data_IF_227303184480
#
_entry.id   IF_227303184480
#
_cell.length_a   1.000
_cell.length_b   1.000
_cell.length_c   1.000
_cell.angle_alpha   90.00
_cell.angle_beta   90.00
_cell.angle_gamma   90.00
#
_symmetry.space_group_name_H-M   'P 1'
#
loop_
_entity.id
_entity.type
_entity.pdbx_description
1 polymer ?
#
# COMPACT_ATOMS: atom_id res chain seq x y z
N UNK A 1 11.05 -13.64 -8.58
CA UNK A 1 9.67 -13.92 -8.72
C UNK A 1 8.63 -12.73 -9.42
N UNK A 2 8.16 -13.05 -10.04
CA UNK A 2 7.85 -11.27 -11.31
C UNK A 2 6.31 -11.08 -10.24
N UNK A 3 6.16 -10.25 -10.06
CA UNK A 3 5.37 -9.99 -9.33
C UNK A 3 3.72 -9.97 -9.86
N UNK A 4 2.54 -10.74 -9.13
CA UNK A 4 1.64 -11.39 -10.01
C UNK A 4 0.89 -9.87 -10.72
N UNK A 5 0.64 -8.88 -10.32
CA UNK A 5 0.06 -7.61 -10.68
C UNK A 5 1.06 -7.01 -12.01
N UNK A 6 2.07 -7.70 -12.43
CA UNK A 6 2.88 -7.73 -13.65
C UNK A 6 2.38 -7.94 -14.87
N UNK A 7 2.15 -9.45 -14.49
CA UNK A 7 1.62 -10.30 -15.58
C UNK A 7 0.01 -9.72 -15.98
N UNK A 8 -0.39 -9.96 -14.69
CA UNK A 8 -2.24 -9.76 -14.60
C UNK A 8 -2.66 -8.17 -16.12
N UNK A 9 -1.89 -7.37 -15.90
CA UNK A 9 -2.24 -6.37 -16.46
C UNK A 9 -1.54 -6.32 -17.81
N UNK A 10 -0.29 -7.02 -18.01
CA UNK A 10 0.57 -7.29 -19.37
C UNK A 10 -0.40 -8.53 -20.60
N UNK A 11 -0.97 -8.88 -19.72
CA UNK A 11 -1.39 -10.46 -20.45
C UNK A 11 -2.92 -10.25 -20.60
N UNK A 12 -3.51 -8.88 -20.70
CA UNK A 12 -4.88 -8.41 -20.84
C UNK A 12 -5.95 -9.06 -20.01
N UNK A 13 -5.46 -9.58 -19.15
CA UNK A 13 -6.53 -10.30 -18.36
C UNK A 13 -7.30 -9.15 -16.92
N UNK A 14 -6.37 -8.15 -16.79
CA UNK A 14 -7.25 -7.17 -15.68
C UNK A 14 -7.15 -5.63 -16.66
N UNK A 15 -7.45 -4.64 -16.49
CA UNK A 15 -7.57 -3.68 -17.46
C UNK A 15 -6.83 -2.57 -16.41
N UNK A 16 -7.00 -2.75 -14.85
CA UNK A 16 -6.39 -2.52 -13.97
C UNK A 16 -5.79 -3.14 -12.58
N UNK A 17 -4.63 -2.42 -12.02
CA UNK A 17 -4.03 -3.68 -10.69
C UNK A 17 -4.63 -2.37 -9.47
N UNK A 18 -4.82 -2.85 -8.74
CA UNK A 18 -4.98 -2.31 -6.92
C UNK A 18 -3.64 -2.72 -6.46
N UNK A 19 -2.57 -2.08 -5.71
CA UNK A 19 -1.60 -2.77 -5.31
C UNK A 19 -1.23 -1.67 -4.04
N UNK A 20 -0.95 -2.72 -2.97
CA UNK A 20 -0.59 -2.10 -1.81
C UNK A 20 0.58 -1.50 -1.46
N UNK A 21 0.80 -0.10 -1.41
CA UNK A 21 2.31 0.61 -1.03
C UNK A 21 2.25 0.85 0.06
N UNK A 22 1.71 1.05 0.79
CA UNK A 22 2.02 1.25 2.78
C UNK A 22 1.01 0.92 3.77
N UNK A 23 0.92 0.91 4.65
CA UNK A 23 0.10 0.85 6.01
C UNK A 23 0.43 1.34 7.08
N UNK A 24 -0.45 2.08 7.69
CA UNK A 24 -0.60 2.89 8.78
C UNK A 24 0.37 2.32 10.19
N UNK A 25 0.34 0.89 10.35
CA UNK A 25 0.59 0.66 11.59
C UNK A 25 1.76 -0.89 10.49
N UNK A 26 1.94 -1.36 9.84
CA UNK A 26 2.64 -1.92 9.81
C UNK A 26 4.22 -1.01 8.80
N UNK A 27 3.69 -0.18 8.10
CA UNK A 27 4.57 1.02 7.48
C UNK A 27 5.14 0.65 6.02
N UNK A 28 5.78 0.78 4.98
CA UNK A 28 5.68 0.56 3.80
C UNK A 28 5.61 -0.74 4.05
N UNK A 29 5.34 -1.72 2.45
CA UNK A 29 4.95 -2.89 1.66
C UNK A 29 6.65 -2.73 1.24
N UNK A 30 7.14 -3.79 1.37
CA UNK A 30 8.82 -3.77 1.11
C UNK A 30 8.42 -4.41 -0.33
N UNK A 31 9.53 -3.75 -1.34
CA UNK A 31 9.95 -3.82 -3.26
C UNK A 31 8.96 -3.98 -3.98
N UNK A 32 7.85 -3.04 -3.20
CA UNK A 32 6.66 -2.55 -3.97
C UNK A 32 7.06 -1.28 -5.02
N UNK A 33 8.06 -0.26 -4.31
CA UNK A 33 9.15 1.02 -4.87
C UNK A 33 9.85 0.38 -5.81
N UNK A 34 10.68 -0.16 -5.68
CA UNK A 34 11.55 -1.30 -6.87
C UNK A 34 10.84 -1.48 -8.43
N UNK A 35 9.22 -2.44 -8.09
CA UNK A 35 8.78 -3.04 -8.98
C UNK A 35 8.24 -2.08 -9.69
N UNK A 36 7.30 -1.08 -9.41
CA UNK A 36 6.21 0.11 -10.07
C UNK A 36 7.17 0.78 -10.90
N UNK A 37 8.34 1.19 -10.91
CA UNK A 37 9.04 1.94 -11.71
C UNK A 37 9.35 0.69 -13.11
N UNK A 38 9.39 0.11 -12.73
CA UNK A 38 9.83 -1.33 -13.54
C UNK A 38 9.04 -1.97 -14.49
N UNK A 39 7.48 -1.62 -13.81
CA UNK A 39 6.55 -2.29 -14.30
C UNK A 39 5.87 -1.93 -15.47
N UNK A 40 5.99 -0.85 -16.31
CA UNK A 40 5.92 -0.45 -17.33
C UNK A 40 4.00 0.50 -16.79
N UNK A 41 4.07 0.03 -15.64
CA UNK A 41 2.33 0.51 -15.83
C UNK A 41 2.44 2.01 -15.00
N UNK A 42 1.17 2.61 -15.22
CA UNK A 42 0.98 4.24 -15.02
C UNK A 42 0.08 4.26 -13.34
N UNK A 43 0.29 4.83 -12.49
CA UNK A 43 -0.38 5.33 -11.78
C UNK A 43 -1.72 6.21 -12.21
N UNK A 44 -3.06 5.73 -11.63
CA UNK A 44 -4.43 6.41 -12.04
C UNK A 44 -5.31 7.18 -11.01
N UNK A 45 -4.47 6.41 -9.97
CA UNK A 45 -5.08 6.84 -9.08
C UNK A 45 -4.99 6.20 -7.48
N UNK A 46 -5.75 6.45 -6.50
CA UNK A 46 -5.06 6.06 -5.10
C UNK A 46 -6.51 5.12 -4.00
N UNK A 47 -6.40 4.20 -3.47
CA UNK A 47 -7.92 4.19 -2.19
C UNK A 47 -6.86 3.92 -1.20
N UNK A 48 -7.75 4.14 0.15
CA UNK A 48 -7.20 3.95 1.32
C UNK A 48 -8.31 2.94 1.89
N UNK A 49 -7.71 1.63 2.40
CA UNK A 49 -8.88 0.46 2.56
C UNK A 49 -8.76 0.42 4.22
N UNK A 50 -9.58 0.63 5.55
CA UNK A 50 -9.49 0.45 6.60
C UNK A 50 -9.31 -0.68 6.75
N UNK A 51 -8.46 -1.40 7.51
CA UNK A 51 -8.24 -2.49 8.05
C UNK A 51 -8.62 -2.98 9.36
N UNK A 52 -9.78 -4.10 9.24
CA UNK A 52 -10.80 -4.23 10.23
C UNK A 52 -10.79 -6.03 10.21
N UNK A 53 -10.05 -6.11 11.46
CA UNK A 53 -10.33 -7.66 11.85
C UNK A 53 -11.45 -8.52 12.50
N UNK A 54 -11.96 -9.26 12.19
CA UNK A 54 -13.15 -10.20 13.11
C UNK A 54 -12.25 -11.44 13.55
N UNK A 55 -13.18 -11.85 14.53
CA UNK A 55 -12.76 -13.16 15.07
C UNK A 55 -13.74 -13.89 14.36
N UNK A 56 -13.49 -15.05 13.93
CA UNK A 56 -14.14 -15.85 13.04
C UNK A 56 -14.31 -17.25 13.20
N UNK A 57 -15.34 -17.60 13.01
CA UNK A 57 -15.92 -19.22 13.83
C UNK A 57 -16.62 -19.89 12.77
N UNK A 58 -16.41 -21.20 13.17
CA UNK A 58 -18.02 -22.37 12.66
C UNK A 58 -18.97 -21.95 13.13
N UNK A 59 -20.21 -22.23 12.49
CA UNK A 59 -21.77 -22.46 13.49
C UNK A 59 -21.48 -23.18 14.31
N UNK A 60 -21.86 -22.85 16.15
CA UNK A 60 -21.86 -23.67 16.93
C UNK A 60 -20.65 -23.48 17.86
N UNK A 61 -19.66 -22.44 17.42
CA UNK A 61 -18.59 -22.34 18.20
C UNK A 61 -19.08 -21.38 19.09
N UNK A 62 -18.05 -20.90 19.79
CA UNK A 62 -18.29 -19.79 21.02
C UNK A 62 -16.66 -19.38 21.53
N UNK A 63 -16.96 -18.44 21.68
CA UNK A 63 -15.59 -17.50 22.67
C UNK A 63 -15.18 -18.02 23.86
N UNK A 64 -15.88 -19.61 24.02
CA UNK A 64 -15.32 -20.00 25.64
C UNK A 64 -14.95 -21.72 24.59
N UNK A 65 -15.04 -21.96 22.98
CA UNK A 65 -15.12 -23.33 22.99
C UNK A 65 -13.93 -22.72 21.71
N UNK A 66 -13.56 -22.07 21.49
CA UNK A 66 -11.76 -21.64 20.70
C UNK A 66 -11.04 -21.69 21.45
N UNK A 67 -9.69 -22.59 21.13
CA UNK A 67 -8.62 -22.97 21.30
C UNK A 67 -7.34 -22.24 21.26
N UNK A 68 -7.60 -22.05 19.51
CA UNK A 68 -6.87 -21.79 18.52
C UNK A 68 -7.02 -20.99 17.54
N UNK A 69 -6.33 -19.98 17.43
CA UNK A 69 -6.51 -18.44 16.08
C UNK A 69 -5.55 -19.00 14.60
N UNK A 70 -6.27 -19.22 13.24
CA UNK A 70 -5.32 -19.14 12.55
C UNK A 70 -5.24 -17.63 11.44
N UNK A 71 -4.24 -16.95 10.97
CA UNK A 71 -3.82 -15.61 10.36
C UNK A 71 -2.97 -15.70 9.81
N UNK A 72 -3.02 -14.82 8.85
CA UNK A 72 -1.28 -14.41 8.41
C UNK A 72 -0.68 -13.83 9.71
N UNK A 73 0.20 -13.71 9.92
CA UNK A 73 1.90 -13.73 10.87
C UNK A 73 1.10 -11.54 11.31
N UNK A 74 1.12 -10.73 10.37
CA UNK A 74 0.89 -9.54 10.56
C UNK A 74 -1.11 -9.81 11.04
N UNK A 75 -1.86 -10.16 11.06
CA UNK A 75 -3.20 -10.22 11.40
C UNK A 75 -3.17 -10.85 12.59
N UNK A 76 -2.45 -11.57 13.56
CA UNK A 76 -2.20 -12.20 14.89
C UNK A 76 -1.39 -10.78 15.34
N UNK A 77 -0.22 -10.59 14.68
CA UNK A 77 0.30 -9.55 15.50
C UNK A 77 -0.62 -8.29 15.93
N UNK A 78 -1.45 -7.87 14.76
CA UNK A 78 -2.25 -6.50 14.88
C UNK A 78 -3.96 -7.05 15.87
N UNK A 79 -3.61 -8.49 16.29
CA UNK A 79 -4.78 -8.80 17.97
C UNK A 79 -4.40 -9.41 19.12
N UNK A 80 -3.27 -9.38 18.79
CA UNK A 80 -2.61 -9.73 20.53
C UNK A 80 -3.09 -9.80 21.62
N UNK A 81 -3.57 -8.21 21.92
CA UNK A 81 -4.48 -8.14 23.12
C UNK A 81 -5.44 -8.90 23.30
N UNK A 82 -6.50 -9.41 22.05
CA UNK A 82 -7.49 -10.44 22.42
C UNK A 82 -7.48 -11.83 22.18
N UNK A 83 -6.43 -11.90 21.73
CA UNK A 83 -5.47 -13.30 21.42
C UNK A 83 -5.04 -14.34 22.84
N UNK A 84 -3.89 -13.27 23.84
CA UNK A 84 -3.79 -13.04 25.41
C UNK A 84 -4.90 -13.12 25.90
N UNK A 85 -6.25 -11.91 25.73
CA UNK A 85 -7.01 -12.34 26.69
C UNK A 85 -7.84 -13.69 26.65
N UNK A 86 -8.30 -14.54 25.27
CA UNK A 86 -9.44 -15.48 25.32
C UNK A 86 -8.28 -16.49 25.49
N UNK A 87 -7.22 -16.69 25.85
CA UNK A 87 -5.92 -17.52 25.81
C UNK A 87 -5.74 -18.43 24.89
N UNK A 88 -5.81 -17.68 23.38
CA UNK A 88 -5.68 -18.50 21.89
C UNK A 88 -4.76 -18.80 22.07
N UNK A 89 -4.07 -20.26 21.54
CA UNK A 89 -2.95 -20.36 20.38
C UNK A 89 -3.10 -20.20 19.18
N UNK A 90 -2.03 -19.12 18.92
CA UNK A 90 -2.10 -18.89 17.45
C UNK A 90 -1.60 -19.44 16.77
N UNK A 91 -1.71 -19.28 15.48
CA UNK A 91 -1.43 -20.37 14.09
C UNK A 91 -1.12 -19.82 12.92
N UNK A 92 0.24 -19.43 12.46
CA UNK A 92 0.18 -18.75 11.16
C UNK A 92 -0.05 -19.68 10.19
N UNK A 93 -0.84 -18.84 8.97
CA UNK A 93 -1.33 -19.10 7.84
C UNK A 93 -0.62 -18.52 6.40
N UNK A 94 -0.84 -19.04 5.16
CA UNK A 94 0.02 -17.87 4.46
C UNK A 94 -0.89 -16.33 4.15
N UNK A 95 -2.28 -16.62 4.52
CA UNK A 95 -2.83 -15.33 4.29
C UNK A 95 -4.31 -14.82 5.42
N UNK A 96 -4.81 -13.99 5.38
CA UNK A 96 -5.99 -13.83 6.37
C UNK A 96 -7.21 -14.72 5.68
N UNK A 97 -7.52 -15.03 4.95
CA UNK A 97 -8.82 -14.85 3.67
C UNK A 97 -8.55 -16.35 3.69
N UNK A 98 -7.13 -17.10 3.34
CA UNK A 98 -6.95 -18.36 3.07
C UNK A 98 -7.38 -19.06 4.51
N UNK A 99 -6.43 -18.56 5.44
CA UNK A 99 -7.08 -19.37 6.71
C UNK A 99 -8.57 -19.14 7.26
N UNK A 100 -9.69 -18.30 6.87
CA UNK A 100 -11.07 -18.22 6.81
C UNK A 100 -11.99 -18.92 5.85
N UNK A 101 -11.05 -19.66 4.94
CA UNK A 101 -11.32 -20.32 3.97
C UNK A 101 -10.82 -22.26 4.15
N UNK A 102 -9.79 -22.14 4.77
CA UNK A 102 -9.50 -23.43 5.46
C UNK A 102 -10.42 -23.85 6.44
N UNK A 103 -10.71 -22.65 7.86
CA UNK A 103 -11.69 -22.86 8.33
C UNK A 103 -13.07 -23.24 8.35
N UNK A 104 -13.19 -22.87 7.10
CA UNK A 104 -15.17 -23.25 6.43
C UNK A 104 -15.06 -24.29 5.82
N UNK A 105 -13.77 -24.65 5.68
CA UNK A 105 -14.05 -26.44 4.77
C UNK A 105 -13.87 -27.77 6.18
N UNK A 106 -13.43 -27.09 7.44
CA UNK A 106 -12.98 -28.05 8.44
C UNK A 106 -14.74 -28.17 9.44
N UNK A 107 -14.51 -29.20 10.17
CA UNK A 107 -15.30 -29.32 11.50
C UNK A 107 -15.12 -28.88 12.61
N UNK A 108 -13.73 -28.35 13.16
CA UNK A 108 -13.44 -28.08 14.54
C UNK A 108 -13.80 -26.77 14.63
N UNK A 109 -14.72 -26.95 15.88
CA UNK A 109 -15.34 -25.85 16.59
C UNK A 109 -13.96 -25.18 17.49
N UNK A 110 -13.29 -25.78 17.77
CA UNK A 110 -12.44 -24.91 18.70
C UNK A 110 -11.37 -24.02 18.24
N UNK A 111 -11.04 -23.74 16.72
CA UNK A 111 -10.55 -23.36 15.85
C UNK A 111 -11.16 -22.09 15.59
N UNK A 112 -10.65 -20.85 15.39
CA UNK A 112 -11.21 -19.64 14.77
C UNK A 112 -10.26 -19.42 13.66
N UNK A 113 -11.16 -18.10 12.98
CA UNK A 113 -9.37 -17.32 11.83
C UNK A 113 -10.02 -15.95 12.34
N UNK A 114 -8.61 -14.82 12.08
CA UNK A 114 -8.82 -13.58 11.95
C UNK A 114 -8.65 -13.29 10.68
N UNK A 115 -10.14 -12.67 10.26
CA UNK A 115 -9.90 -12.43 8.92
C UNK A 115 -10.63 -11.23 8.99
N UNK A 116 -11.07 -10.89 7.53
CA UNK A 116 -12.21 -9.46 7.00
C UNK A 116 -14.03 -10.25 7.29
N UNK A 117 -14.14 -9.41 7.50
CA UNK A 117 -15.79 -9.29 7.84
C UNK A 117 -16.71 -9.56 6.15
N UNK A 118 -15.80 -9.49 5.01
CA UNK A 118 -16.20 -10.04 3.91
C UNK A 118 -15.57 -11.47 3.47
N UNK A 119 -14.76 -11.88 4.03
CA UNK A 119 -14.50 -13.46 4.21
C UNK A 119 -15.52 -14.20 4.92
N UNK A 120 -15.63 -13.71 6.23
CA UNK A 120 -17.11 -14.12 6.90
C UNK A 120 -18.07 -14.58 5.94
N UNK A 121 -18.91 -13.33 4.93
CA UNK A 121 -19.97 -13.69 4.67
C UNK A 121 -19.52 -14.49 3.03
N UNK A 122 -18.39 -14.79 2.75
CA UNK A 122 -18.32 -15.06 1.53
C UNK A 122 -18.09 -16.96 1.97
N UNK A 123 -17.29 -17.28 2.73
CA UNK A 123 -17.42 -18.60 3.69
C UNK A 123 -18.07 -19.05 4.47
N UNK A 124 -19.23 -18.27 4.88
CA UNK A 124 -20.13 -18.27 5.47
C UNK A 124 -20.01 -18.69 6.75
N UNK A 125 -18.75 -17.98 7.73
CA UNK A 125 -18.52 -17.91 9.40
C UNK A 125 -19.30 -17.67 10.08
N UNK A 126 -19.03 -17.33 11.19
CA UNK A 126 -19.80 -16.62 12.24
C UNK A 126 -18.97 -15.83 12.74
N UNK A 127 -19.51 -14.67 12.46
CA UNK A 127 -18.26 -13.36 13.35
C UNK A 127 -18.60 -13.29 15.10
N UNK A 128 -17.70 -14.02 16.04
CA UNK A 128 -17.48 -14.17 17.48
C UNK A 128 -17.45 -12.67 18.03
N UNK A 129 -16.72 -12.09 17.09
CA UNK A 129 -15.99 -10.49 18.00
C UNK A 129 -15.64 -9.81 16.51
N UNK A 130 -15.98 -8.39 16.45
CA UNK A 130 -15.96 -7.65 15.83
C UNK A 130 -14.59 -6.54 16.21
N UNK A 131 -14.13 -5.85 15.23
CA UNK A 131 -13.27 -4.99 15.19
C UNK A 131 -12.09 -5.05 16.29
N UNK A 132 -11.17 -6.46 16.08
CA UNK A 132 -10.73 -7.09 16.98
C UNK A 132 -8.92 -6.47 17.00
N UNK A 133 -8.84 -5.52 15.90
CA UNK A 133 -7.06 -5.03 15.67
C UNK A 133 -7.39 -4.45 17.18
N UNK A 134 -6.01 -4.33 17.36
CA UNK A 134 -5.22 -3.64 18.60
C UNK A 134 -5.11 -1.99 18.31
N UNK A 135 -4.71 -1.66 17.10
CA UNK A 135 -4.80 -0.43 16.95
C UNK A 135 -6.03 -0.03 15.91
N UNK A 136 -7.20 1.05 16.24
CA UNK A 136 -7.63 1.17 15.61
C UNK A 136 -8.03 2.16 14.17
N UNK A 137 -6.75 2.63 14.22
CA UNK A 137 -6.62 3.35 12.69
C UNK A 137 -5.49 2.63 12.03
N UNK A 138 -5.74 1.48 11.29
CA UNK A 138 -5.11 0.57 10.76
C UNK A 138 -5.78 0.92 9.29
N UNK A 139 -4.83 1.06 8.57
CA UNK A 139 -5.34 1.75 6.96
C UNK A 139 -4.26 1.18 6.29
N UNK A 140 -4.34 0.81 5.47
CA UNK A 140 -3.88 0.40 4.03
C UNK A 140 -3.92 1.42 2.98
N UNK A 141 -2.84 2.41 2.15
CA UNK A 141 -2.89 2.61 1.02
C UNK A 141 -2.61 2.00 -0.54
N UNK A 142 -3.34 2.09 -1.09
CA UNK A 142 -3.28 1.22 -2.38
C UNK A 142 -3.34 2.11 -3.42
N UNK A 143 -2.73 1.68 -4.64
CA UNK A 143 -2.30 2.59 -5.66
C UNK A 143 -3.09 1.94 -6.82
N UNK A 144 -3.99 2.26 -7.59
CA UNK A 144 -4.70 2.06 -8.68
C UNK A 144 -3.68 2.43 -9.80
N UNK A 145 -3.71 1.35 -10.71
CA UNK A 145 -2.70 0.97 -11.82
C UNK A 145 -2.98 0.50 -13.03
N UNK A 146 -2.80 1.22 -14.42
CA UNK A 146 -2.92 1.02 -15.82
C UNK A 146 -1.89 0.82 -16.56
N UNK A 147 -2.06 -0.33 -17.71
CA UNK A 147 -1.39 0.18 -18.71
C UNK A 147 -1.94 1.40 -20.08
N UNK A 148 -2.43 2.08 -19.61
CA UNK A 148 -2.74 3.35 -20.36
C UNK A 148 -2.26 4.22 -19.75
N UNK A 149 -1.68 5.30 -19.86
CA UNK A 149 -1.39 6.73 -18.93
C UNK A 149 -2.64 7.44 -18.96
N UNK A 150 -3.29 8.21 -17.80
CA UNK A 150 -4.53 8.83 -17.57
C UNK A 150 -3.92 9.83 -16.73
N UNK A 151 -3.62 11.08 -17.16
CA UNK A 151 -3.63 12.36 -16.28
C UNK A 151 -4.90 12.74 -16.69
N UNK A 152 -5.69 13.29 -15.42
CA UNK A 152 -6.92 14.12 -15.66
C UNK A 152 -6.78 15.08 -15.57
N UNK A 153 -7.40 16.13 -15.89
CA UNK A 153 -7.52 17.34 -16.51
C UNK A 153 -7.81 18.42 -15.41
N UNK A 154 -6.36 19.08 -15.21
CA UNK A 154 -6.03 20.70 -14.17
C UNK A 154 -7.50 21.22 -13.73
N UNK A 155 -7.91 21.10 -12.53
CA UNK A 155 -8.59 21.74 -11.78
C UNK A 155 -8.08 22.35 -10.68
N UNK A 156 -8.11 23.86 -10.08
CA UNK A 156 -7.61 24.79 -9.32
C UNK A 156 -8.45 24.25 -7.76
N UNK A 157 -9.59 23.84 -7.86
CA UNK A 157 -10.87 22.80 -6.81
C UNK A 157 -9.92 21.60 -6.05
N UNK A 158 -9.34 21.10 -6.95
CA UNK A 158 -8.97 19.80 -6.51
C UNK A 158 -7.28 19.60 -5.89
N UNK A 159 -7.26 18.78 -5.27
CA UNK A 159 -5.50 18.43 -4.99
C UNK A 159 -5.34 17.50 -5.76
N UNK A 160 -3.87 17.24 -6.30
CA UNK A 160 -3.69 15.86 -7.33
C UNK A 160 -2.20 16.05 -6.54
N UNK A 161 -1.85 14.37 -6.64
CA UNK A 161 -0.59 13.51 -6.38
C UNK A 161 0.02 13.66 -7.29
N UNK A 162 1.21 13.96 -7.66
CA UNK A 162 2.53 13.40 -8.60
C UNK A 162 3.25 12.70 -8.20
N UNK A 163 3.46 11.35 -8.57
CA UNK A 163 4.21 10.41 -7.96
C UNK A 163 5.50 10.35 -9.28
N UNK A 164 6.61 10.73 -8.75
CA UNK A 164 7.99 10.82 -9.36
C UNK A 164 8.73 9.86 -8.98
N UNK A 165 9.37 9.33 -9.91
CA UNK A 165 11.03 8.53 -9.52
C UNK A 165 12.07 9.14 -10.04
N UNK A 166 13.28 9.17 -9.52
CA UNK A 166 14.43 9.91 -9.87
C UNK A 166 15.65 9.19 -9.22
N UNK A 167 16.43 9.38 -10.33
CA UNK A 167 18.22 8.97 -9.67
C UNK A 167 19.37 9.98 -9.45
N UNK A 168 19.69 10.48 -8.56
CA UNK A 168 20.63 11.32 -7.98
C UNK A 168 21.83 10.96 -8.31
N UNK A 169 22.49 12.53 -9.13
CA UNK A 169 24.07 12.47 -9.12
C UNK A 169 24.49 12.50 -8.10
N UNK A 170 25.86 11.69 -8.01
CA UNK A 170 26.64 11.99 -6.67
C UNK A 170 27.26 12.71 -6.27
N UNK A 171 26.81 13.85 -5.75
CA UNK A 171 27.48 15.66 -5.60
C UNK A 171 26.66 15.64 -4.16
N UNK A 172 27.68 16.83 -3.73
CA UNK A 172 27.43 17.12 -2.07
C UNK A 172 26.05 17.81 -2.39
N UNK A 173 24.90 17.68 -1.42
CA UNK A 173 23.85 18.33 -1.13
C UNK A 173 22.69 18.48 -2.24
N UNK A 174 23.05 17.03 -3.04
CA UNK A 174 22.31 16.50 -4.20
C UNK A 174 20.62 16.87 -3.39
N UNK A 175 20.30 15.65 -3.30
CA UNK A 175 19.08 15.72 -2.55
C UNK A 175 18.25 17.22 -1.99
N UNK A 176 19.25 17.25 -0.84
CA UNK A 176 18.60 19.03 -0.36
C UNK A 176 18.38 20.10 -1.54
N UNK A 177 19.39 19.86 -2.62
CA UNK A 177 18.77 20.57 -3.50
C UNK A 177 17.41 20.52 -4.22
N UNK A 178 17.21 19.35 -4.73
CA UNK A 178 15.99 18.82 -5.54
C UNK A 178 14.78 19.02 -4.27
N UNK A 179 14.59 18.71 -2.89
CA UNK A 179 13.86 19.10 -2.10
C UNK A 179 13.71 20.47 -2.07
N UNK A 180 14.71 21.20 -2.03
CA UNK A 180 14.82 22.90 -2.00
C UNK A 180 13.89 23.05 -3.47
N UNK A 181 13.94 22.73 -4.41
CA UNK A 181 13.17 22.91 -5.49
C UNK A 181 11.80 23.06 -5.04
N UNK A 182 10.84 21.87 -4.39
CA UNK A 182 9.83 21.52 -4.51
C UNK A 182 9.39 22.31 -3.60
N UNK A 183 10.37 22.87 -2.35
CA UNK A 183 10.14 23.97 -1.11
C UNK A 183 9.66 25.38 -1.47
N UNK A 184 10.88 25.78 -2.39
CA UNK A 184 10.76 27.25 -2.67
C UNK A 184 9.62 27.52 -4.02
N UNK A 185 8.99 26.29 -4.56
CA UNK A 185 7.94 26.40 -5.45
C UNK A 185 6.60 26.03 -5.10
N UNK A 186 6.40 26.13 -3.07
CA UNK A 186 5.36 25.65 -2.67
C UNK A 186 4.99 24.39 -2.71
N UNK A 187 5.38 23.38 -3.42
CA UNK A 187 5.10 21.60 -3.36
C UNK A 187 4.97 21.02 -2.18
N UNK A 188 4.25 20.90 -1.58
CA UNK A 188 4.52 20.08 -0.45
C UNK A 188 4.59 18.16 -1.01
N UNK A 189 5.83 17.59 -0.45
CA UNK A 189 5.96 16.37 -0.33
C UNK A 189 5.24 15.21 0.73
N UNK A 190 4.49 14.66 0.36
CA UNK A 190 3.68 13.32 1.52
C UNK A 190 4.22 12.56 1.33
N UNK A 191 5.45 11.45 0.35
CA UNK A 191 6.02 10.77 0.75
C UNK A 191 7.22 11.06 -0.05
N UNK A 192 8.41 10.20 1.05
CA UNK A 192 10.01 9.83 0.44
C UNK A 192 10.22 9.16 0.50
N UNK A 193 10.90 8.12 -0.34
CA UNK A 193 11.19 7.10 -0.35
C UNK A 193 12.69 7.08 -1.00
N UNK A 194 13.97 6.41 -0.27
CA UNK A 194 14.93 5.55 -1.29
C UNK A 194 15.52 4.61 -1.01
N UNK A 195 15.75 3.91 -2.20
CA UNK A 195 15.91 2.31 -2.22
C UNK A 195 17.62 2.88 -3.16
N UNK A 196 18.71 1.44 -2.45
CA UNK A 196 19.99 1.59 -3.84
C UNK A 196 19.29 1.18 -5.50
N UNK A 197 19.51 1.45 -6.12
CA UNK A 197 19.30 0.91 -7.68
C UNK A 197 20.66 0.20 -8.39
N UNK A 198 20.38 -0.71 -8.89
CA UNK A 198 21.96 -1.71 -9.84
C UNK A 198 22.81 -2.35 -8.79
N UNK A 199 23.47 -2.94 -9.60
CA UNK A 199 24.58 -3.66 -9.21
C UNK A 199 25.47 -3.27 -8.38
N UNK A 200 25.88 -2.30 -8.50
CA UNK A 200 27.02 -1.80 -7.83
C UNK A 200 26.77 -0.54 -6.81
N UNK A 201 25.33 -0.84 -6.12
CA UNK A 201 25.03 -0.18 -4.79
C UNK A 201 25.20 1.62 -4.77
N UNK A 202 25.51 2.01 -5.81
CA UNK A 202 26.37 3.34 -6.00
C UNK A 202 24.96 4.34 -6.20
N UNK A 203 24.18 4.37 -6.71
CA UNK A 203 23.05 4.51 -7.44
C UNK A 203 21.75 5.08 -6.74
N UNK A 204 21.36 6.31 -5.62
CA UNK A 204 20.57 6.02 -4.90
C UNK A 204 19.24 6.53 -5.83
N UNK A 205 18.11 5.91 -5.53
CA UNK A 205 17.24 6.21 -6.05
C UNK A 205 16.05 6.38 -5.56
N UNK A 206 15.18 7.43 -5.71
CA UNK A 206 14.02 8.44 -5.10
C UNK A 206 12.53 7.97 -5.88
N UNK A 207 11.65 7.62 -4.55
CA UNK A 207 10.44 7.84 -5.00
C UNK A 207 9.96 8.85 -4.06
N UNK A 208 9.06 10.11 -4.56
CA UNK A 208 8.22 10.88 -4.01
C UNK A 208 6.80 11.22 -4.37
N UNK A 209 5.23 11.57 -3.76
CA UNK A 209 4.21 12.12 -3.86
C UNK A 209 4.65 13.24 -3.27
N UNK A 210 4.33 14.07 -4.57
CA UNK A 210 4.24 15.55 -4.51
C UNK A 210 3.02 16.08 -4.99
N UNK A 211 2.58 17.10 -4.17
CA UNK A 211 1.02 17.52 -3.78
C UNK A 211 1.28 18.85 -4.94
N UNK A 212 0.47 18.29 -6.18
CA UNK A 212 0.03 19.05 -7.06
C UNK A 212 0.33 18.67 -8.38
N UNK A 213 -0.27 19.26 -9.74
CA UNK A 213 -0.60 18.92 -11.19
C UNK A 213 0.66 19.37 -11.98
N UNK A 214 1.14 18.00 -12.83
CA UNK A 214 2.17 18.37 -14.34
C UNK A 214 1.95 19.69 -14.31
N UNK A 215 0.68 20.27 -14.76
CA UNK A 215 0.37 20.86 -15.86
C UNK A 215 0.66 22.71 -14.85
N UNK A 216 0.68 22.47 -13.23
CA UNK A 216 0.94 23.95 -12.35
C UNK A 216 2.53 24.64 -12.02
N UNK A 217 2.61 25.65 -12.69
CA UNK A 217 3.83 26.30 -12.44
C UNK A 217 4.84 26.08 -11.97
N UNK A 218 4.48 25.92 -10.51
CA UNK A 218 5.16 25.43 -9.66
C UNK A 218 5.94 24.06 -9.30
N UNK A 219 4.51 23.30 -10.18
CA UNK A 219 5.33 22.01 -10.26
C UNK A 219 6.47 21.83 -11.57
N UNK A 220 6.17 22.62 -12.31
CA UNK A 220 6.83 22.44 -14.04
C UNK A 220 8.16 23.16 -12.73
N UNK A 221 8.31 24.28 -12.51
CA UNK A 221 9.71 24.68 -11.79
C UNK A 221 10.55 23.86 -11.16
N UNK A 222 9.65 22.99 -10.14
CA UNK A 222 10.58 21.95 -9.33
C UNK A 222 10.96 20.90 -9.87
N UNK A 223 10.46 20.85 -11.22
CA UNK A 223 10.97 19.60 -12.38
C UNK A 223 12.01 19.57 -12.97
N UNK A 224 11.87 21.62 -13.39
CA UNK A 224 13.24 21.75 -13.91
C UNK A 224 14.06 21.94 -13.53
N UNK A 225 14.53 22.21 -12.20
CA UNK A 225 15.70 22.21 -10.89
C UNK A 225 15.78 21.41 -10.67
N UNK A 226 15.28 19.70 -10.77
CA UNK A 226 15.55 18.44 -10.45
C UNK A 226 16.68 18.00 -11.38
N UNK A 227 16.11 18.86 -12.87
CA UNK A 227 17.29 18.47 -13.75
C UNK A 227 18.53 18.29 -13.53
N UNK A 228 19.16 19.50 -13.01
CA UNK A 228 20.16 20.20 -12.87
C UNK A 228 21.20 18.78 -12.06
N UNK A 229 20.30 18.12 -10.60
CA UNK A 229 20.77 17.73 -9.51
C UNK A 229 20.74 16.12 -9.86
N UNK A 230 19.72 15.70 -11.17
CA UNK A 230 19.44 14.07 -11.05
C UNK A 230 20.02 13.53 -12.71
N UNK A 231 20.15 12.40 -12.52
CA UNK A 231 21.07 11.49 -13.76
C UNK A 231 20.33 12.08 -14.67
N UNK A 232 20.55 12.40 -15.80
CA UNK A 232 19.70 12.06 -17.42
C UNK A 232 19.25 11.42 -17.77
N UNK A 233 17.68 11.93 -18.15
CA UNK A 233 16.49 10.82 -18.63
C UNK A 233 15.82 10.13 -17.21
N UNK A 234 16.63 10.38 -16.20
CA UNK A 234 16.36 9.36 -14.57
C UNK A 234 14.75 10.01 -14.38
N UNK A 235 14.82 11.08 -14.33
CA UNK A 235 13.46 11.68 -13.97
C UNK A 235 12.15 10.87 -14.87
N UNK A 236 10.99 10.20 -14.11
CA UNK A 236 10.38 9.47 -14.14
C UNK A 236 8.55 10.26 -13.49
N UNK A 237 7.98 10.31 -14.26
CA UNK A 237 6.54 10.77 -13.88
C UNK A 237 5.83 9.55 -13.83
N UNK A 238 5.31 8.92 -12.74
CA UNK A 238 4.60 7.26 -12.55
C UNK A 238 3.16 8.27 -12.66
N UNK A 239 2.50 8.93 -12.49
CA UNK A 239 1.34 8.79 -12.13
C UNK A 239 0.92 10.73 -11.84
N UNK A 240 -0.05 10.78 -12.02
CA UNK A 240 -0.69 12.08 -11.47
C UNK A 240 -2.06 11.92 -11.39
N UNK A 241 -2.77 12.02 -10.58
CA UNK A 241 -4.12 11.65 -10.03
C UNK A 241 -4.58 12.57 -9.01
N UNK A 242 -6.13 12.66 -8.43
CA UNK A 242 -6.45 13.13 -7.56
C UNK A 242 -6.33 12.55 -6.34
N UNK A 243 -5.79 13.25 -5.26
CA UNK A 243 -5.94 12.95 -3.90
C UNK A 243 -6.99 12.34 -3.50
N UNK A 244 -6.89 10.95 -2.86
CA UNK A 244 -8.15 10.46 -2.01
C UNK A 244 -7.71 10.31 -0.96
N UNK A 245 -8.21 11.42 -0.46
CA UNK A 245 -8.30 12.15 1.75
C UNK A 245 -9.03 10.96 2.11
N UNK A 246 -8.14 10.24 3.25
CA UNK A 246 -9.27 9.18 4.04
C UNK A 246 -10.32 10.42 4.55
N UNK A 247 -11.42 9.69 4.36
CA UNK A 247 -12.26 9.79 4.79
C UNK A 247 -12.11 10.36 6.65
N UNK A 248 -12.10 11.13 7.24
CA UNK A 248 -12.02 11.86 8.79
C UNK A 248 -12.72 10.65 9.79
N UNK A 249 -12.27 9.80 10.61
CA UNK A 249 -12.17 8.49 11.38
C UNK A 249 -12.77 9.49 12.73
#
# INVERSE_FOLDING_TARGET
MSSPTKETTKSKVSDLAMVPIENSVAGRVADIHNLIPESGLHIIGEHYQKVNHQLLALKGATLKTIKTVKSHSQGLAQCRKLIKKLNLSPVQHIDTAGAAHELSKGNDITVAAIASKMAAKIYGLKILKKNIEDEVNNTTRFLIMSNKKHIPKYDKSKIFVTTIVFEMKSVPAALYKVLGGFATNGINLTKLESYISGKNMKAARFYVDAEGHPHEKGMQNALDEMKFYTLEGSIKILGSYLRNIPTKI
#
